data_IF_878643821120
#
_entry.id   IF_878643821120
#
_cell.length_a   1.000
_cell.length_b   1.000
_cell.length_c   1.000
_cell.angle_alpha   90.00
_cell.angle_beta   90.00
_cell.angle_gamma   90.00
#
_symmetry.space_group_name_H-M   'P 1'
#
loop_
_entity.id
_entity.type
_entity.pdbx_description
1 polymer ?
#
# COMPACT_ATOMS: atom_id res chain seq x y z
N UNK A 1 -6.92 -0.95 1.97
CA UNK A 1 -7.23 -2.74 2.31
C UNK A 1 -6.47 -2.80 3.75
N UNK A 2 -6.86 -3.90 4.24
CA UNK A 2 -5.97 -4.58 4.89
C UNK A 2 -4.72 -4.53 4.61
N UNK A 3 -3.83 -4.98 4.95
CA UNK A 3 -2.08 -4.87 5.15
C UNK A 3 -1.96 -6.35 4.17
N UNK A 4 -3.02 -7.49 4.13
CA UNK A 4 -2.46 -8.72 3.34
C UNK A 4 -2.42 -8.50 1.96
N UNK A 5 -3.65 -8.00 1.06
CA UNK A 5 -3.24 -7.27 0.07
C UNK A 5 -2.15 -6.87 -0.68
N UNK A 6 -1.81 -5.40 0.08
CA UNK A 6 -0.14 -4.76 -0.58
C UNK A 6 0.86 -6.04 0.38
N UNK A 7 0.69 -6.23 1.15
CA UNK A 7 1.87 -7.83 1.13
C UNK A 7 1.92 -8.45 0.13
N UNK A 8 0.58 -9.28 -0.27
CA UNK A 8 0.87 -10.46 -1.06
C UNK A 8 1.27 -9.58 -2.63
N UNK A 9 0.55 -8.24 -2.96
CA UNK A 9 0.68 -7.59 -4.09
C UNK A 9 2.36 -7.46 -4.36
N UNK A 10 2.70 -7.19 -3.37
CA UNK A 10 4.27 -6.49 -3.13
C UNK A 10 5.19 -8.00 -3.42
N UNK A 11 4.63 -9.29 -3.25
CA UNK A 11 5.51 -9.94 -2.91
C UNK A 11 5.68 -10.72 -4.25
N UNK A 12 4.64 -10.55 -5.36
CA UNK A 12 4.09 -10.74 -6.26
C UNK A 12 4.97 -9.76 -7.28
N UNK A 13 4.66 -8.74 -7.30
CA UNK A 13 5.67 -7.67 -7.72
C UNK A 13 6.92 -7.63 -7.65
N UNK A 14 7.99 -8.46 -6.73
CA UNK A 14 9.32 -8.60 -6.53
C UNK A 14 10.11 -9.72 -7.48
N UNK A 15 8.45 -10.81 -7.42
CA UNK A 15 8.97 -12.07 -8.05
C UNK A 15 8.89 -11.91 -9.15
N UNK A 16 7.80 -10.91 -9.95
CA UNK A 16 7.54 -11.12 -11.53
C UNK A 16 9.01 -10.03 -12.18
N UNK A 17 9.21 -9.08 -11.29
CA UNK A 17 10.46 -8.55 -11.25
C UNK A 17 11.69 -8.99 -11.37
N UNK A 18 11.58 -9.86 -11.04
CA UNK A 18 12.88 -10.45 -10.62
C UNK A 18 13.92 -9.26 -9.54
N UNK A 19 13.39 -8.99 -8.71
CA UNK A 19 13.90 -7.96 -7.95
C UNK A 19 15.48 -8.48 -6.59
N UNK A 20 16.16 -8.03 -7.19
CA UNK A 20 17.38 -9.02 -5.86
C UNK A 20 18.06 -7.95 -5.32
N UNK A 21 18.51 -8.12 -3.88
CA UNK A 21 19.39 -7.46 -2.59
C UNK A 21 18.75 -6.34 -2.68
N UNK A 22 18.85 -4.85 -2.41
CA UNK A 22 18.47 -3.72 -2.41
C UNK A 22 17.18 -3.65 -2.87
N UNK A 23 16.93 -3.91 -4.16
CA UNK A 23 15.98 -3.52 -4.90
C UNK A 23 14.03 -4.57 -4.13
N UNK A 24 14.73 -5.46 -3.37
CA UNK A 24 13.66 -5.81 -2.68
C UNK A 24 13.40 -5.12 -1.31
N UNK A 25 14.55 -4.99 -0.57
CA UNK A 25 14.08 -4.31 0.38
C UNK A 25 13.25 -2.71 0.22
N UNK A 26 13.66 -2.26 -1.33
CA UNK A 26 12.88 -1.20 -1.43
C UNK A 26 11.42 -1.11 -1.71
N UNK A 27 11.19 -2.45 -2.72
CA UNK A 27 10.38 -3.21 -2.98
C UNK A 27 8.95 -2.96 -1.77
N UNK A 28 9.49 -4.01 -0.35
CA UNK A 28 9.00 -3.61 0.64
C UNK A 28 8.65 -2.65 1.26
N UNK A 29 9.63 -1.76 1.60
CA UNK A 29 9.57 -0.90 2.22
C UNK A 29 8.51 0.36 1.65
N UNK A 30 8.05 0.37 0.03
CA UNK A 30 7.17 1.28 -0.47
C UNK A 30 6.28 0.53 -0.97
N UNK A 31 5.70 -0.82 -0.89
CA UNK A 31 4.82 -2.07 -1.21
C UNK A 31 3.93 -1.70 0.09
N UNK A 32 4.76 -1.92 1.14
CA UNK A 32 3.77 -2.58 2.35
C UNK A 32 4.25 -1.70 3.82
N UNK A 33 5.62 -1.12 3.83
CA UNK A 33 5.98 -1.36 4.47
C UNK A 33 5.21 0.53 5.36
N UNK A 34 4.83 0.73 4.00
CA UNK A 34 4.05 2.45 4.30
C UNK A 34 2.85 2.33 5.27
N UNK A 35 2.48 0.49 5.35
CA UNK A 35 1.15 1.10 6.25
C UNK A 35 1.72 0.63 7.26
N UNK A 36 3.16 0.52 7.70
CA UNK A 36 3.21 -0.11 9.01
C UNK A 36 3.76 1.24 10.02
N UNK A 37 4.07 2.18 9.14
CA UNK A 37 4.29 3.37 10.00
C UNK A 37 2.67 3.98 9.69
N UNK A 38 2.21 4.29 8.93
CA UNK A 38 0.99 4.95 8.92
C UNK A 38 -0.36 3.96 9.43
N UNK A 39 -0.65 2.72 9.50
CA UNK A 39 -1.47 2.40 10.79
C UNK A 39 -0.85 2.83 12.34
N UNK A 40 -0.18 2.73 13.08
CA UNK A 40 0.42 3.23 14.25
C UNK A 40 -0.06 4.65 14.44
N UNK A 41 0.69 5.70 13.47
CA UNK A 41 0.27 7.19 13.43
C UNK A 41 -1.06 7.42 13.69
N UNK A 42 -1.54 6.32 12.58
CA UNK A 42 -3.37 6.56 12.86
C UNK A 42 -3.78 5.87 13.98
N UNK A 43 -3.73 5.05 13.75
CA UNK A 43 -4.17 4.83 15.56
C UNK A 43 -3.85 5.49 16.89
N UNK A 44 -2.89 6.11 16.57
CA UNK A 44 -1.84 7.03 17.72
C UNK A 44 -3.22 8.34 18.35
N UNK A 45 -3.29 9.11 16.85
CA UNK A 45 -4.26 10.08 16.73
C UNK A 45 -6.08 9.77 17.00
N UNK A 46 -6.29 8.87 16.46
CA UNK A 46 -7.22 8.35 16.99
C UNK A 46 -7.90 8.20 17.95
N UNK A 47 -6.80 7.80 19.13
CA UNK A 47 -6.96 7.27 20.58
C UNK A 47 -7.04 8.73 21.31
N UNK A 48 -6.06 9.82 20.76
CA UNK A 48 -5.92 10.96 21.08
C UNK A 48 -7.43 11.62 21.44
N UNK A 49 -7.95 11.40 19.96
CA UNK A 49 -8.86 12.52 20.03
C UNK A 49 -9.88 11.75 19.87
N UNK A 50 -10.75 10.43 20.00
CA UNK A 50 -11.81 9.86 20.48
C UNK A 50 -11.55 8.47 21.45
N UNK A 51 -10.27 8.61 22.20
CA UNK A 51 -10.08 7.93 23.69
C UNK A 51 -10.77 6.24 22.97
N UNK A 52 -11.26 5.81 23.12
CA UNK A 52 -11.03 4.52 23.25
C UNK A 52 -13.13 4.35 22.41
N UNK A 53 -13.79 5.26 22.16
CA UNK A 53 -14.83 5.44 21.42
C UNK A 53 -14.60 4.41 20.09
N UNK A 54 -15.80 3.46 19.88
CA UNK A 54 -15.38 3.08 18.33
C UNK A 54 -16.43 4.37 17.40
N UNK A 55 -16.14 4.96 16.91
CA UNK A 55 -16.31 6.24 15.91
C UNK A 55 -16.01 4.86 14.74
N UNK A 56 -17.38 5.06 14.23
CA UNK A 56 -17.26 3.99 12.94
C UNK A 56 -17.18 5.63 12.05
N UNK A 57 -16.36 5.15 10.78
CA UNK A 57 -16.17 6.47 9.81
C UNK A 57 -15.04 7.52 10.39
N UNK A 58 -14.33 7.42 11.40
CA UNK A 58 -12.92 8.59 11.56
C UNK A 58 -12.25 8.91 10.72
N UNK A 59 -12.44 10.04 9.94
CA UNK A 59 -11.35 10.11 8.91
C UNK A 59 -10.17 10.74 9.28
N UNK A 60 -9.05 10.33 9.47
CA UNK A 60 -7.72 10.40 9.42
C UNK A 60 -6.92 9.73 8.08
N UNK A 61 -6.52 10.80 7.60
CA UNK A 61 -5.51 10.55 6.36
C UNK A 61 -3.79 11.50 6.58
N UNK A 62 -3.32 10.46 5.69
CA UNK A 62 -1.91 11.01 6.13
C UNK A 62 -1.23 11.31 4.27
N UNK A 63 -1.08 12.21 4.18
CA UNK A 63 0.47 12.44 2.87
C UNK A 63 0.68 11.14 2.27
N UNK A 64 1.28 10.13 3.08
CA UNK A 64 2.18 9.14 2.75
C UNK A 64 1.09 8.05 2.08
N UNK A 65 -0.26 8.17 2.46
CA UNK A 65 -1.00 7.20 1.53
C UNK A 65 -2.04 7.90 0.14
N UNK A 66 -1.40 9.22 -0.03
CA UNK A 66 -1.82 9.42 -1.23
C UNK A 66 -0.97 10.11 -1.96
N UNK A 67 -1.74 10.20 -3.92
CA UNK A 67 -0.57 10.58 -4.43
C UNK A 67 0.08 11.38 -4.42
N UNK A 68 -0.24 12.22 -3.61
CA UNK A 68 0.89 13.75 -3.40
C UNK A 68 2.39 13.21 -2.86
N UNK A 69 1.73 11.87 -2.29
CA UNK A 69 3.65 11.01 -2.35
C UNK A 69 4.62 11.33 -3.42
N UNK A 70 3.77 11.10 -4.52
CA UNK A 70 4.75 10.80 -5.51
C UNK A 70 5.80 11.95 -5.91
N UNK A 71 5.27 13.48 -5.37
CA UNK A 71 5.80 14.49 -5.20
C UNK A 71 7.43 14.39 -4.48
N UNK A 72 7.11 13.52 -3.49
CA UNK A 72 8.98 13.18 -3.15
C UNK A 72 9.36 11.62 -3.24
N UNK A 73 8.63 10.80 -3.61
CA UNK A 73 9.11 9.55 -3.79
C UNK A 73 9.44 9.45 -5.32
N UNK A 74 9.36 9.96 -6.44
CA UNK A 74 9.60 10.43 -7.85
C UNK A 74 11.06 10.93 -7.58
N UNK A 75 11.64 11.95 -7.26
CA UNK A 75 12.57 12.49 -7.07
C UNK A 75 13.89 11.71 -6.08
N UNK A 76 13.21 10.87 -5.43
CA UNK A 76 14.23 9.81 -4.59
C UNK A 76 14.36 8.72 -5.20
N UNK A 77 13.41 8.43 -6.37
CA UNK A 77 13.20 7.13 -7.38
C UNK A 77 14.73 7.38 -8.23
N UNK A 78 14.75 9.14 -8.53
CA UNK A 78 15.65 9.28 -9.43
C UNK A 78 17.30 9.08 -8.87
N UNK A 79 16.82 10.11 -7.15
CA UNK A 79 18.27 9.74 -6.86
C UNK A 79 19.09 8.40 -6.56
N UNK A 80 18.04 7.53 -5.90
CA UNK A 80 18.38 6.29 -5.83
C UNK A 80 18.91 5.26 -7.16
N UNK A 81 18.49 6.20 -8.43
CA UNK A 81 19.14 5.93 -9.65
C UNK A 81 18.01 4.24 -10.02
N UNK A 82 16.74 4.17 -9.35
CA UNK A 82 15.82 2.98 -9.15
C UNK A 82 14.15 3.24 -9.00
N UNK A 83 13.78 2.80 -10.39
CA UNK A 83 12.20 2.75 -10.35
C UNK A 83 11.10 2.18 -9.42
N UNK A 84 12.06 1.27 -8.58
CA UNK A 84 11.51 0.19 -7.46
C UNK A 84 10.41 1.13 -6.37
N UNK A 85 10.47 2.48 -5.76
CA UNK A 85 10.17 3.14 -4.99
C UNK A 85 8.98 3.68 -5.39
N UNK A 86 8.71 4.24 -7.03
CA UNK A 86 7.58 4.51 -7.60
C UNK A 86 6.73 3.54 -7.90
N UNK A 87 6.91 2.13 -8.23
CA UNK A 87 6.23 1.38 -8.87
C UNK A 87 5.84 0.35 -7.72
N UNK A 88 6.54 0.55 -6.36
CA UNK A 88 5.59 -0.20 -5.34
C UNK A 88 4.79 0.84 -4.65
N UNK A 89 5.21 1.90 -4.49
CA UNK A 89 4.00 2.77 -4.29
C UNK A 89 2.99 2.95 -4.67
N UNK A 90 2.66 3.09 -6.14
CA UNK A 90 2.08 3.59 -7.08
C UNK A 90 0.92 2.02 -6.99
N UNK A 91 1.35 0.82 -6.76
CA UNK A 91 0.92 0.46 -6.44
C UNK A 91 -0.02 -0.42 -5.28
N UNK A 92 0.55 0.25 -4.39
CA UNK A 92 -0.02 0.07 -3.06
C UNK A 92 -1.03 1.45 -2.69
N UNK A 93 -1.06 2.87 -3.10
CA UNK A 93 -1.62 3.68 -3.00
C UNK A 93 -2.99 3.32 -4.33
N UNK A 94 -2.46 2.65 -5.03
CA UNK A 94 -3.43 2.16 -6.16
C UNK A 94 -4.24 1.05 -5.44
N UNK A 95 -3.97 0.13 -4.44
CA UNK A 95 -4.82 -0.98 -3.91
C UNK A 95 -5.75 -0.04 -2.62
N UNK A 96 -4.95 1.11 -2.22
CA UNK A 96 -5.82 1.54 -0.94
C UNK A 96 -7.04 2.21 -1.89
N UNK A 97 -6.64 2.78 -3.24
CA UNK A 97 -7.77 3.50 -4.17
C UNK A 97 -8.71 2.71 -4.67
N UNK A 98 -8.59 1.21 -4.71
CA UNK A 98 -9.92 0.29 -5.08
C UNK A 98 -10.63 0.36 -3.82
N UNK A 99 -10.64 1.27 -2.81
CA UNK A 99 -11.66 0.32 -1.72
C UNK A 99 -12.51 2.08 -1.53
N UNK A 100 -13.92 1.64 -1.34
CA UNK A 100 -14.60 2.40 -1.53
C UNK A 100 -14.77 4.07 -0.49
N UNK A 101 -13.95 4.09 0.49
CA UNK A 101 -13.88 5.32 1.23
C UNK A 101 -13.17 6.52 0.43
N UNK A 102 -13.71 7.79 0.97
CA UNK A 102 -13.27 9.55 0.10
C UNK A 102 -11.91 9.58 0.01
N UNK A 103 -11.49 9.85 -1.01
CA UNK A 103 -9.74 9.57 -0.87
C UNK A 103 -9.53 10.87 -1.08
N UNK A 104 -8.19 11.74 -0.77
CA UNK A 104 -7.97 13.49 -1.07
C UNK A 104 -6.41 13.36 -1.52
N UNK A 105 -6.29 13.51 -2.90
CA UNK A 105 -4.80 12.98 -3.56
C UNK A 105 -4.04 14.12 -3.55
N UNK A 106 -4.19 15.33 -2.60
CA UNK A 106 -3.64 16.47 -2.58
C UNK A 106 -3.77 16.87 -1.11
N UNK A 107 -3.92 16.28 -0.19
CA UNK A 107 -3.96 16.36 1.38
C UNK A 107 -2.07 16.07 1.66
N UNK A 108 -1.82 17.12 2.55
CA UNK A 108 -3.01 18.12 3.16
C UNK A 108 -2.86 19.68 2.33
N UNK A 109 -2.17 20.05 1.50
CA UNK A 109 -2.33 21.21 0.71
C UNK A 109 -3.59 21.37 0.17
N UNK A 110 -4.46 20.61 -0.21
CA UNK A 110 -5.80 20.43 -0.65
C UNK A 110 -6.81 20.08 0.01
N UNK A 111 -8.45 20.14 0.21
CA UNK A 111 -9.13 19.73 0.47
C UNK A 111 -10.29 18.83 -0.37
N UNK A 112 -10.03 19.02 -1.33
CA UNK A 112 -10.64 18.02 -2.71
C UNK A 112 -10.29 16.70 -2.63
N UNK A 113 -11.90 16.34 -2.35
CA UNK A 113 -11.82 14.78 -2.49
C UNK A 113 -12.75 13.99 -3.41
N UNK A 114 -12.32 12.91 -3.40
CA UNK A 114 -12.64 12.07 -4.37
C UNK A 114 -13.52 10.54 -3.93
N UNK A 115 -14.16 9.52 -4.80
CA UNK A 115 -14.76 8.63 -4.40
C UNK A 115 -13.37 7.64 -4.79
N UNK A 116 -13.01 6.26 -4.29
CA UNK A 116 -12.42 5.09 -4.99
C UNK A 116 -12.61 4.80 -6.33
N UNK A 117 -11.75 3.73 -6.59
CA UNK A 117 -12.47 2.93 -7.27
C UNK A 117 -12.88 1.37 -7.73
N UNK A 118 -14.21 0.77 -8.51
CA UNK A 118 -14.85 -0.13 -8.42
C UNK A 118 -15.85 -0.16 -7.46
N UNK A 119 -16.69 1.56 -7.01
CA UNK A 119 -17.83 1.61 -5.99
C UNK A 119 -18.60 0.07 -5.99
N UNK A 120 -18.84 -0.34 -7.28
CA UNK A 120 -20.13 -1.16 -7.57
C UNK A 120 -19.70 -2.62 -6.40
N UNK A 121 -18.53 -3.05 -6.48
CA UNK A 121 -17.93 -3.97 -5.29
C UNK A 121 -17.80 -3.61 -4.17
N UNK A 122 -17.89 -4.50 -3.31
CA UNK A 122 -17.71 -4.45 -1.71
C UNK A 122 -16.44 -4.67 -1.89
N UNK A 123 -16.01 -3.87 -0.47
CA UNK A 123 -14.53 -3.35 -0.16
C UNK A 123 -14.28 -5.14 0.51
N UNK A 124 -14.74 -6.04 0.73
CA UNK A 124 -14.24 -7.03 1.50
C UNK A 124 -14.29 -7.89 -0.11
N UNK A 125 -14.90 -7.83 -0.93
CA UNK A 125 -14.88 -8.82 -2.06
C UNK A 125 -13.62 -8.61 -2.99
N UNK A 126 -13.57 -7.13 -2.73
CA UNK A 126 -11.69 -6.69 -3.68
C UNK A 126 -10.49 -6.74 -2.96
N UNK A 127 -10.92 -7.13 -1.68
CA UNK A 127 -10.27 -7.49 -0.55
C UNK A 127 -9.76 -9.32 -1.23
N UNK A 128 -10.77 -10.27 -1.10
CA UNK A 128 -10.57 -11.44 -1.07
C UNK A 128 -10.41 -11.72 -2.98
N UNK A 129 -10.64 -11.13 -3.99
CA UNK A 129 -10.29 -11.42 -5.21
C UNK A 129 -8.62 -10.80 -5.14
N UNK A 130 -8.05 -9.99 -4.36
CA UNK A 130 -6.91 -9.73 -4.57
C UNK A 130 -6.08 -10.66 -4.07
N UNK A 131 -6.36 -10.95 -2.76
CA UNK A 131 -5.55 -12.15 -1.85
C UNK A 131 -5.57 -13.23 -2.31
N UNK A 132 -6.70 -13.96 -3.17
CA UNK A 132 -6.97 -14.97 -3.87
C UNK A 132 -5.99 -14.71 -5.07
N UNK A 133 -5.81 -13.88 -6.26
CA UNK A 133 -5.16 -13.65 -7.41
C UNK A 133 -3.74 -13.45 -6.90
N UNK A 134 -3.34 -12.79 -6.31
CA UNK A 134 -1.80 -12.72 -5.65
C UNK A 134 -1.33 -13.47 -5.05
N UNK A 135 -2.07 -14.74 -4.36
CA UNK A 135 -1.63 -15.72 -3.68
C UNK A 135 -1.26 -17.04 -4.51
N UNK A 136 -2.40 -16.84 -5.70
CA UNK A 136 -2.28 -18.17 -7.03
C UNK A 136 -1.06 -17.55 -7.44
N UNK A 137 -1.01 -16.58 -8.05
CA UNK A 137 0.34 -16.11 -8.47
C UNK A 137 1.52 -16.51 -7.98
N UNK A 138 1.57 -16.26 -6.84
CA UNK A 138 2.99 -16.74 -5.99
C UNK A 138 2.97 -18.26 -5.90
N UNK A 139 1.91 -18.82 -5.75
CA UNK A 139 2.55 -20.65 -6.00
C UNK A 139 2.60 -20.52 -7.05
N UNK A 140 1.82 -20.25 -8.24
CA UNK A 140 2.59 -20.38 -9.84
C UNK A 140 3.70 -20.39 -10.28
N UNK A 141 4.38 -19.03 -9.51
CA UNK A 141 5.79 -18.66 -9.84
C UNK A 141 6.57 -19.33 -9.26
N UNK A 142 6.40 -20.17 -8.13
CA UNK A 142 7.42 -20.84 -7.26
C UNK A 142 7.75 -19.84 -6.06
N UNK A 143 8.12 -20.42 -4.86
CA UNK A 143 8.80 -19.68 -3.45
C UNK A 143 10.06 -19.47 -3.93
N UNK A 144 10.73 -19.43 -5.29
CA UNK A 144 12.27 -19.79 -5.41
C UNK A 144 12.81 -17.93 -5.17
N UNK A 145 12.83 -17.00 -5.30
CA UNK A 145 13.19 -15.44 -4.44
C UNK A 145 12.63 -15.40 -2.76
N UNK A 146 11.41 -15.93 -2.50
CA UNK A 146 11.21 -15.68 -1.05
C UNK A 146 11.72 -16.54 -0.06
N UNK A 147 11.93 -17.86 -0.52
CA UNK A 147 13.03 -18.94 0.67
C UNK A 147 14.33 -17.97 0.54
N UNK A 148 14.95 -17.65 -0.35
CA UNK A 148 16.21 -16.76 -0.29
C UNK A 148 16.02 -15.72 0.71
N UNK A 149 15.41 -15.28 1.30
CA UNK A 149 15.23 -14.00 2.31
C UNK A 149 14.71 -14.35 3.83
N UNK A 150 14.75 -15.79 4.22
CA UNK A 150 14.22 -15.81 5.46
C UNK A 150 12.83 -15.37 5.96
N UNK A 151 12.14 -14.77 5.20
CA UNK A 151 11.27 -14.61 5.66
C UNK A 151 9.98 -15.77 6.02
N UNK A 152 10.21 -17.16 5.78
CA UNK A 152 9.38 -18.51 6.66
C UNK A 152 10.70 -19.29 7.33
#
# INVERSE_FOLDING_TARGET
MTILPHLLLTTVGVQALGLEGRDIALAYGFGYGIDLVDHPIKLALYLRKNGRKNEKNYHWRTPLQEPVALCWIVPLSLYLGTAVPVLFFASHFLLDYLVGYEKRPWYPFSTYSTEGFLTRFSDGAKEIWTCAICGVAILAMGFHQVVALGLL
#
